data_IF_845276733421
#
_entry.id   IF_845276733421
#
_cell.length_a   1.000
_cell.length_b   1.000
_cell.length_c   1.000
_cell.angle_alpha   90.00
_cell.angle_beta   90.00
_cell.angle_gamma   90.00
#
_symmetry.space_group_name_H-M   'P 1'
#
loop_
_entity.id
_entity.type
_entity.pdbx_description
1 polymer ?
#
# COMPACT_ATOMS: atom_id res chain seq x y z
N UNK A 1 1.72 9.21 -24.71
CA UNK A 1 2.65 8.85 -24.06
C UNK A 1 2.11 9.39 -22.91
N UNK A 2 1.94 9.17 -21.61
CA UNK A 2 1.23 9.69 -19.93
C UNK A 2 2.88 9.47 -18.95
N UNK A 3 3.15 10.65 -19.23
CA UNK A 3 4.17 10.85 -17.70
C UNK A 3 4.33 11.72 -17.01
N UNK A 4 4.63 11.45 -15.66
CA UNK A 4 4.62 13.00 -14.68
C UNK A 4 6.16 12.71 -13.82
N UNK A 5 6.06 13.81 -13.29
CA UNK A 5 7.25 13.70 -12.22
C UNK A 5 7.05 12.52 -10.99
N UNK A 6 7.83 12.55 -9.99
CA UNK A 6 7.26 11.46 -9.16
C UNK A 6 6.64 12.72 -8.00
N UNK A 7 5.60 12.41 -7.14
CA UNK A 7 5.33 11.47 -6.90
C UNK A 7 3.70 11.08 -7.84
N UNK A 8 4.18 12.52 -9.16
CA UNK A 8 2.55 12.17 -9.93
C UNK A 8 0.96 12.52 -9.14
N UNK A 9 0.48 12.72 -10.01
CA UNK A 9 -1.32 12.57 -9.20
C UNK A 9 -2.18 11.42 -10.17
N UNK A 10 -2.78 10.62 -9.75
CA UNK A 10 -3.67 9.89 -10.39
C UNK A 10 -4.89 10.36 -11.00
N UNK A 11 -5.44 11.63 -10.78
CA UNK A 11 -6.61 12.38 -11.22
C UNK A 11 -5.74 12.73 -12.57
N UNK A 12 -4.27 13.13 -13.09
CA UNK A 12 -3.89 13.59 -14.62
C UNK A 12 -3.82 11.98 -15.38
N UNK A 13 -4.01 11.07 -15.03
CA UNK A 13 -4.10 9.79 -15.66
C UNK A 13 -5.00 9.51 -16.48
N UNK A 14 -4.58 8.80 -17.40
CA UNK A 14 -5.58 8.58 -18.80
C UNK A 14 -5.50 7.29 -18.75
N UNK A 15 -6.38 6.00 -18.72
CA UNK A 15 -7.67 6.57 -17.87
C UNK A 15 -7.32 6.62 -16.71
N UNK A 16 -7.77 7.61 -15.90
CA UNK A 16 -8.01 7.62 -14.19
C UNK A 16 -8.22 6.21 -13.91
N UNK A 17 -7.34 5.36 -12.74
CA UNK A 17 -7.36 4.58 -12.01
C UNK A 17 -8.75 4.18 -11.50
N UNK A 18 -9.33 3.08 -11.56
CA UNK A 18 -10.82 2.62 -11.17
C UNK A 18 -10.56 2.61 -9.19
N UNK A 19 -10.83 3.76 -8.51
CA UNK A 19 -10.70 3.22 -6.91
C UNK A 19 -11.41 2.53 -6.07
N UNK A 20 -12.87 2.18 -7.30
CA UNK A 20 -13.95 1.31 -6.93
C UNK A 20 -14.57 2.24 -5.80
N UNK A 21 -14.87 3.63 -5.94
CA UNK A 21 -15.44 4.79 -6.09
C UNK A 21 -17.27 4.46 -6.21
N UNK A 22 -17.62 3.90 -6.93
CA UNK A 22 -18.64 3.67 -7.57
C UNK A 22 -18.99 1.62 -7.45
N UNK A 23 -18.13 1.02 -7.53
CA UNK A 23 -18.16 -0.28 -7.27
C UNK A 23 -18.34 -1.19 -6.43
N UNK A 24 -17.73 -0.46 -5.10
CA UNK A 24 -17.06 -1.20 -3.96
C UNK A 24 -18.50 -1.38 -2.75
N UNK A 25 -18.65 -2.61 -2.44
CA UNK A 25 -19.75 -1.92 -1.72
C UNK A 25 -19.58 -3.01 -0.35
N UNK A 26 -19.59 -1.87 0.73
CA UNK A 26 -19.28 -2.37 1.75
C UNK A 26 -20.21 -3.47 2.81
N UNK A 27 -19.94 -4.41 3.82
CA UNK A 27 -20.82 -5.19 4.31
C UNK A 27 -21.27 -5.32 5.89
N UNK A 28 -20.21 -4.23 6.54
CA UNK A 28 -19.42 -3.82 7.78
C UNK A 28 -18.67 -5.18 8.43
N UNK A 29 -17.85 -5.74 7.70
CA UNK A 29 -16.79 -6.37 7.99
C UNK A 29 -15.49 -5.22 9.09
N UNK A 30 -15.68 -4.38 9.20
CA UNK A 30 -14.67 -3.87 9.82
C UNK A 30 -15.18 -2.75 10.69
N UNK A 31 -16.49 -2.81 10.78
CA UNK A 31 -17.25 -2.07 12.41
C UNK A 31 -16.38 -1.35 12.95
N UNK A 32 -16.14 -0.40 13.43
CA UNK A 32 -14.99 0.36 14.48
C UNK A 32 -14.11 0.43 14.48
N UNK A 33 -12.89 -0.21 13.60
CA UNK A 33 -11.71 -0.19 12.99
C UNK A 33 -11.25 1.03 12.82
N UNK A 34 -9.82 0.81 13.79
CA UNK A 34 -9.22 2.28 13.36
C UNK A 34 -8.43 2.07 12.74
N UNK A 35 -7.77 2.81 11.34
CA UNK A 35 -6.55 2.16 10.69
C UNK A 35 -5.91 3.42 9.90
N UNK A 36 -4.44 2.79 10.19
CA UNK A 36 -3.42 3.92 9.53
C UNK A 36 -3.04 3.23 8.32
N UNK A 37 -3.37 3.83 7.11
CA UNK A 37 -2.51 3.51 5.65
C UNK A 37 -1.99 4.37 4.96
N UNK A 38 -0.51 4.08 4.68
CA UNK A 38 0.49 4.69 4.15
C UNK A 38 0.08 4.53 2.21
N UNK A 39 0.06 5.85 1.66
CA UNK A 39 0.13 6.18 -0.09
C UNK A 39 -1.42 5.92 -0.37
N UNK A 40 -2.37 6.64 0.74
CA UNK A 40 -3.58 6.54 0.69
C UNK A 40 -4.43 7.54 -0.09
N UNK A 41 -3.67 8.21 -0.28
CA UNK A 41 -4.01 9.42 -1.73
C UNK A 41 -4.58 8.74 -3.27
N UNK A 42 -3.97 7.88 -3.79
CA UNK A 42 -3.87 7.55 -4.84
C UNK A 42 -3.76 5.52 -4.87
N UNK A 43 -4.09 5.40 -6.13
CA UNK A 43 -4.08 4.07 -6.65
C UNK A 43 -4.28 3.22 -5.16
N UNK A 44 -3.67 1.92 -5.31
CA UNK A 44 -4.03 0.74 -3.93
C UNK A 44 -4.37 1.46 -2.71
N UNK A 45 -3.72 2.26 -2.04
CA UNK A 45 -4.20 3.00 -1.21
C UNK A 45 -5.24 3.66 -1.07
N UNK A 46 -5.60 4.62 -1.70
CA UNK A 46 -7.08 5.14 -2.03
C UNK A 46 -7.81 3.44 -2.15
N UNK A 47 -7.53 2.76 -2.91
CA UNK A 47 -8.76 2.09 -3.22
C UNK A 47 -9.29 1.34 -1.89
N UNK A 48 -8.27 1.04 -1.09
CA UNK A 48 -8.24 0.32 0.17
C UNK A 48 -8.78 1.08 1.47
N UNK A 49 -8.22 2.08 1.65
CA UNK A 49 -9.13 3.00 2.08
C UNK A 49 -10.24 3.66 1.85
N UNK A 50 -11.04 3.45 0.66
CA UNK A 50 -12.62 3.64 0.53
C UNK A 50 -13.22 2.24 0.92
N UNK A 51 -12.22 1.22 -0.02
CA UNK A 51 -12.88 -0.46 1.12
C UNK A 51 -13.11 -0.46 2.89
N UNK A 52 -12.35 0.02 3.49
CA UNK A 52 -12.07 -0.07 4.91
C UNK A 52 -13.17 0.94 5.36
N UNK A 53 -13.41 2.11 4.90
CA UNK A 53 -14.26 3.17 5.01
C UNK A 53 -15.59 2.13 4.81
N UNK A 54 -16.22 1.88 3.61
CA UNK A 54 -17.50 1.91 3.69
C UNK A 54 -17.73 0.24 4.14
N UNK A 55 -16.88 -0.68 4.92
CA UNK A 55 -17.04 -1.96 6.21
C UNK A 55 -16.58 -1.27 7.24
N UNK A 56 -17.10 -0.17 7.65
CA UNK A 56 -17.17 0.34 8.73
C UNK A 56 -15.68 0.65 9.53
N UNK A 57 -14.91 1.25 9.16
CA UNK A 57 -13.18 1.78 9.71
C UNK A 57 -13.32 2.95 9.57
N UNK A 58 -12.58 3.84 10.52
CA UNK A 58 -12.44 5.17 10.61
C UNK A 58 -10.96 5.31 10.29
N UNK A 59 -10.34 6.03 9.17
CA UNK A 59 -9.24 6.00 8.23
C UNK A 59 -7.63 6.83 9.28
N UNK A 60 -7.19 6.97 9.58
CA UNK A 60 -5.76 7.78 8.97
C UNK A 60 -5.30 7.71 7.77
N UNK A 61 -4.56 8.62 7.03
CA UNK A 61 -4.17 8.63 5.48
C UNK A 61 -2.53 9.40 5.23
N UNK A 62 -1.72 8.75 5.41
CA UNK A 62 -0.51 9.23 5.12
C UNK A 62 0.16 9.36 3.03
N UNK A 63 -0.01 10.65 2.96
CA UNK A 63 0.86 10.62 1.40
C UNK A 63 1.58 11.90 1.46
N UNK A 64 2.39 11.89 0.91
CA UNK A 64 3.14 13.49 0.35
C UNK A 64 2.55 14.39 0.16
N UNK A 65 2.82 15.65 0.55
CA UNK A 65 2.66 16.96 0.70
C UNK A 65 1.53 17.20 -0.58
N UNK A 66 2.83 17.13 -1.87
CA UNK A 66 2.43 17.60 -3.40
C UNK A 66 1.13 16.53 -3.74
N UNK A 67 0.45 15.58 -3.20
CA UNK A 67 -0.24 14.84 -3.44
C UNK A 67 -1.85 14.92 -2.95
N UNK A 68 -1.81 15.94 -2.44
CA UNK A 68 -2.70 16.72 -1.31
C UNK A 68 -4.68 16.80 -2.31
N UNK A 69 -4.46 16.86 -3.81
CA UNK A 69 -5.77 16.82 -4.48
C UNK A 69 -6.58 15.73 -4.20
N UNK A 70 -5.26 14.63 -4.73
CA UNK A 70 -6.01 13.40 -4.62
C UNK A 70 -6.25 12.95 -3.57
N UNK A 71 -5.27 12.95 -1.91
CA UNK A 71 -5.96 13.18 -0.79
C UNK A 71 -6.99 12.90 -0.64
N UNK A 72 -8.02 14.24 -0.38
CA UNK A 72 -9.20 14.95 -0.10
C UNK A 72 -9.81 14.73 -1.24
N UNK A 73 -9.97 13.66 -2.60
CA UNK A 73 -10.75 13.29 -2.89
C UNK A 73 -11.12 11.99 -2.20
N UNK A 74 -10.17 11.05 -1.40
CA UNK A 74 -10.29 9.81 -0.52
C UNK A 74 -10.84 10.36 0.54
N UNK A 75 -10.81 11.28 1.09
CA UNK A 75 -11.13 12.24 2.17
C UNK A 75 -12.20 12.25 2.47
N UNK A 76 -12.93 12.73 0.80
CA UNK A 76 -14.67 12.90 1.05
C UNK A 76 -15.42 11.77 0.76
N UNK A 77 -14.54 10.76 -0.22
CA UNK A 77 -15.12 9.74 -0.47
C UNK A 77 -15.62 8.75 1.22
N UNK A 78 -14.16 8.95 2.09
CA UNK A 78 -14.53 7.95 3.47
C UNK A 78 -15.73 9.17 4.68
N UNK A 79 -15.53 10.47 4.20
CA UNK A 79 -16.44 10.95 4.98
C UNK A 79 -18.25 11.02 4.39
N UNK A 80 -18.26 10.01 3.18
CA UNK A 80 -19.12 10.20 2.54
C UNK A 80 -20.14 8.94 2.62
N UNK A 81 -18.61 7.92 3.40
CA UNK A 81 -19.13 6.27 3.99
C UNK A 81 -19.68 6.37 5.33
N UNK A 82 -19.61 7.89 5.98
CA UNK A 82 -19.76 8.14 7.81
C UNK A 82 -18.93 7.72 8.56
N UNK A 83 -17.62 7.86 8.07
CA UNK A 83 -16.82 7.50 8.67
C UNK A 83 -15.82 8.70 9.02
N UNK A 84 -14.78 8.37 9.89
CA UNK A 84 -13.66 9.68 10.43
C UNK A 84 -12.22 9.61 9.41
N UNK A 85 -11.96 10.54 9.09
CA UNK A 85 -11.17 10.68 7.47
C UNK A 85 -9.87 11.66 8.30
N UNK A 86 -8.77 11.40 8.62
CA UNK A 86 -7.25 11.76 9.51
C UNK A 86 -6.60 11.82 7.90
N UNK A 87 -6.11 13.13 7.29
CA UNK A 87 -5.10 12.99 6.49
C UNK A 87 -3.81 13.80 7.53
N UNK A 88 -2.75 12.86 7.26
CA UNK A 88 -1.74 13.37 8.04
C UNK A 88 -0.27 13.30 7.03
N UNK A 89 -0.12 14.21 5.89
CA UNK A 89 0.82 14.51 5.01
C UNK A 89 2.10 14.32 5.39
N UNK A 90 3.07 13.68 4.91
CA UNK A 90 4.55 14.05 4.48
C UNK A 90 5.43 13.34 4.69
N UNK A 91 6.37 13.02 4.68
CA UNK A 91 8.10 12.80 4.15
C UNK A 91 8.14 10.96 4.81
N UNK A 92 7.84 9.68 4.37
CA UNK A 92 8.54 8.76 5.09
C UNK A 92 9.38 7.86 5.15
N UNK A 93 10.74 9.18 4.51
CA UNK A 93 12.22 8.91 4.16
C UNK A 93 12.68 9.60 5.56
N UNK A 94 11.63 10.34 6.63
CA UNK A 94 12.49 10.69 7.73
C UNK A 94 11.58 9.66 9.23
N UNK A 95 12.67 9.45 9.50
CA UNK A 95 12.15 8.45 11.26
C UNK A 95 11.23 9.45 11.91
N UNK A 96 11.13 10.83 11.90
CA UNK A 96 10.21 11.32 13.14
C UNK A 96 9.33 11.64 12.34
N UNK A 97 9.15 12.22 11.06
CA UNK A 97 7.57 11.88 10.55
C UNK A 97 7.09 10.50 11.22
N UNK A 98 7.83 9.18 10.65
CA UNK A 98 7.46 8.17 10.89
C UNK A 98 6.96 7.96 12.07
N UNK A 99 7.23 8.18 12.92
CA UNK A 99 6.69 8.14 14.51
C UNK A 99 5.63 8.96 14.68
N UNK A 100 5.83 10.47 14.28
CA UNK A 100 4.59 11.20 14.43
C UNK A 100 3.62 10.72 13.40
N UNK A 101 3.58 10.32 12.61
CA UNK A 101 2.09 9.60 11.85
C UNK A 101 1.66 8.89 12.87
N UNK A 102 1.82 7.90 13.56
CA UNK A 102 1.28 6.96 14.19
C UNK A 102 0.97 7.82 15.28
N UNK A 103 1.37 8.65 16.37
CA UNK A 103 1.34 9.67 17.16
C UNK A 103 -0.18 10.38 16.69
N UNK A 104 -0.38 11.02 15.42
CA UNK A 104 -1.27 11.54 14.86
C UNK A 104 -2.24 10.79 14.39
N UNK A 105 -2.31 9.87 14.24
CA UNK A 105 -3.56 8.90 13.86
C UNK A 105 -4.10 8.52 15.42
N UNK A 106 -2.74 8.01 16.21
CA UNK A 106 -3.71 7.12 17.39
C UNK A 106 -4.78 8.42 18.23
N UNK A 107 -4.16 9.56 17.67
CA UNK A 107 -4.73 10.75 18.66
C UNK A 107 -5.98 11.00 17.83
N UNK A 108 -5.98 11.42 16.49
CA UNK A 108 -7.01 11.65 15.64
C UNK A 108 -8.50 10.83 15.46
N UNK A 109 -7.74 9.13 16.05
CA UNK A 109 -8.97 7.98 15.74
C UNK A 109 -9.30 7.36 17.19
N UNK A 110 -8.69 7.86 18.06
CA UNK A 110 -8.83 7.80 19.98
C UNK A 110 -8.13 6.10 19.70
N UNK A 111 -7.37 5.82 18.86
CA UNK A 111 -6.73 4.52 19.21
C UNK A 111 -6.51 3.98 18.18
N UNK A 112 -5.42 3.24 17.60
CA UNK A 112 -5.28 2.16 16.67
C UNK A 112 -5.23 0.51 16.89
N UNK A 113 -5.68 0.20 15.28
CA UNK A 113 -5.68 -1.48 15.22
C UNK A 113 -6.11 -1.97 14.16
N UNK A 114 -5.46 -1.28 13.31
CA UNK A 114 -5.08 -1.71 11.85
C UNK A 114 -3.51 -0.80 10.87
N UNK A 115 -2.80 -1.56 10.95
CA UNK A 115 -1.84 -0.59 10.30
C UNK A 115 -1.74 -1.32 8.83
N UNK A 116 -1.64 -0.61 7.83
CA UNK A 116 -1.33 -0.96 6.24
C UNK A 116 -0.04 -0.16 5.49
N UNK A 117 0.59 -0.73 5.18
CA UNK A 117 1.71 0.17 4.46
C UNK A 117 1.35 -0.75 3.33
N UNK A 118 1.27 0.61 2.50
CA UNK A 118 1.38 0.44 1.19
C UNK A 118 2.06 1.42 -0.17
N UNK A 119 2.53 2.79 0.69
CA UNK A 119 3.56 3.74 0.48
C UNK A 119 4.89 3.17 -0.35
N UNK A 120 4.92 3.58 -1.38
CA UNK A 120 6.29 2.51 -2.35
C UNK A 120 6.94 3.63 -3.60
N UNK A 121 8.09 3.19 -3.23
CA UNK A 121 8.95 4.08 -4.30
C UNK A 121 9.42 3.22 -5.35
N UNK A 122 8.97 3.23 -6.59
CA UNK A 122 9.73 2.39 -7.70
C UNK A 122 10.46 3.70 -8.67
N UNK A 123 11.51 3.28 -9.27
CA UNK A 123 12.11 3.85 -10.07
C UNK A 123 13.38 2.87 -11.63
N UNK A 124 12.66 2.90 -12.57
CA UNK A 124 13.09 1.91 -13.70
C UNK A 124 14.77 2.14 -14.04
N UNK A 125 15.55 1.48 -14.34
CA UNK A 125 16.57 1.60 -14.77
C UNK A 125 17.06 0.27 -15.58
N UNK A 126 17.44 0.81 -16.56
CA UNK A 126 17.82 -0.38 -17.47
C UNK A 126 19.13 -1.00 -17.57
N UNK A 127 20.03 -0.33 -17.13
CA UNK A 127 21.66 -0.98 -16.25
C UNK A 127 21.80 -0.71 -14.81
N UNK A 128 22.43 -1.95 -14.30
CA UNK A 128 22.33 -1.64 -12.49
C UNK A 128 23.33 -0.39 -12.85
N UNK A 129 24.23 0.13 -13.69
CA UNK A 129 25.41 1.18 -13.51
C UNK A 129 24.77 2.31 -13.57
N UNK A 130 23.22 2.67 -14.02
CA UNK A 130 22.47 3.75 -13.84
C UNK A 130 21.96 3.87 -12.36
N UNK A 131 21.70 2.57 -11.88
CA UNK A 131 21.50 2.49 -10.47
C UNK A 131 22.05 3.84 -9.06
N UNK A 132 22.05 4.60 -9.22
CA UNK A 132 22.94 5.36 -8.05
C UNK A 132 22.88 4.61 -6.90
N UNK A 133 23.21 5.56 -5.73
CA UNK A 133 22.97 5.16 -4.38
C UNK A 133 22.44 5.49 -3.70
N UNK A 134 22.01 7.30 -4.19
CA UNK A 134 20.67 7.71 -3.93
C UNK A 134 19.30 7.01 -3.76
N UNK A 135 19.11 6.93 -5.23
CA UNK A 135 17.81 5.99 -5.37
C UNK A 135 17.90 4.72 -4.98
N UNK A 136 18.95 3.93 -4.81
CA UNK A 136 19.01 2.97 -3.75
C UNK A 136 18.58 3.01 -2.73
N UNK A 137 19.05 3.94 -1.49
CA UNK A 137 18.83 4.47 -0.62
C UNK A 137 17.74 4.84 -0.19
N UNK A 138 16.80 6.05 -0.95
CA UNK A 138 15.58 6.19 -1.17
C UNK A 138 14.84 5.39 -1.30
N UNK A 139 14.67 4.43 -2.16
CA UNK A 139 13.67 3.05 -2.42
C UNK A 139 13.58 2.40 -0.88
N UNK A 140 15.11 1.80 -0.62
CA UNK A 140 14.91 1.43 1.03
C UNK A 140 14.67 2.21 1.85
N UNK A 141 14.48 3.21 2.04
CA UNK A 141 14.13 4.25 3.12
C UNK A 141 12.93 4.10 3.32
N UNK A 142 11.79 4.30 2.03
CA UNK A 142 10.63 4.68 1.95
C UNK A 142 10.02 2.89 2.06
N UNK A 143 10.65 1.95 1.21
CA UNK A 143 10.13 0.46 0.89
C UNK A 143 10.11 -0.84 1.93
N UNK A 144 11.02 0.16 3.03
CA UNK A 144 11.70 -0.55 4.18
C UNK A 144 12.06 -0.20 5.74
N UNK A 145 12.41 0.57 5.95
CA UNK A 145 12.34 1.12 6.55
C UNK A 145 11.67 2.29 7.20
N UNK A 146 10.96 2.81 6.90
CA UNK A 146 9.66 3.24 6.94
C UNK A 146 8.25 2.36 7.41
N UNK A 147 8.19 1.34 6.94
CA UNK A 147 7.08 0.01 7.45
C UNK A 147 7.65 -0.33 8.71
N UNK A 148 9.11 -0.48 8.88
CA UNK A 148 9.42 -0.46 10.08
C UNK A 148 9.46 -0.19 11.47
N UNK A 149 9.83 1.01 10.93
CA UNK A 149 9.46 2.36 12.01
C UNK A 149 8.35 2.74 12.40
N UNK A 150 7.17 3.04 11.20
CA UNK A 150 5.99 2.89 11.65
C UNK A 150 5.20 1.79 12.06
N UNK A 151 6.06 0.18 12.16
CA UNK A 151 5.16 -0.82 12.81
C UNK A 151 5.80 -0.99 14.38
N UNK A 152 6.67 -0.64 14.86
CA UNK A 152 7.61 -0.09 15.92
C UNK A 152 6.85 0.70 16.40
N UNK A 153 6.61 2.36 16.00
CA UNK A 153 6.47 3.31 16.57
C UNK A 153 4.46 2.65 17.08
N UNK A 154 3.78 1.86 16.26
CA UNK A 154 2.46 1.87 16.38
C UNK A 154 2.16 0.74 17.13
N UNK A 155 3.04 -0.27 17.44
CA UNK A 155 3.40 -1.50 18.37
C UNK A 155 2.45 -1.39 19.81
N UNK A 156 3.32 -0.21 20.34
CA UNK A 156 2.30 -0.12 21.78
C UNK A 156 1.12 -0.02 22.18
N UNK A 157 0.62 0.79 20.73
CA UNK A 157 -1.05 0.81 20.47
C UNK A 157 -1.91 0.01 20.16
N UNK A 158 -1.33 -1.43 19.38
CA UNK A 158 -2.08 -2.63 18.67
C UNK A 158 -2.68 -3.50 20.02
N UNK A 159 -3.94 -3.52 20.50
CA UNK A 159 -4.65 -4.35 21.16
C UNK A 159 -4.09 -5.62 20.63
N UNK A 160 -4.58 -6.50 21.32
CA UNK A 160 -5.13 -7.79 20.85
C UNK A 160 -6.30 -8.16 19.55
N UNK A 161 -6.09 -8.96 18.59
CA UNK A 161 -6.82 -8.74 17.09
C UNK A 161 -6.84 -7.62 16.46
N UNK A 162 -5.61 -6.81 17.04
CA UNK A 162 -5.08 -5.99 15.70
C UNK A 162 -4.41 -6.46 14.06
N UNK A 163 -4.11 -6.12 13.69
CA UNK A 163 -3.50 -6.29 12.01
C UNK A 163 -2.86 -5.43 11.43
N UNK A 164 -1.78 -5.79 10.82
CA UNK A 164 -1.03 -5.44 9.87
C UNK A 164 -0.29 -5.82 8.63
N UNK A 165 -0.69 -5.37 7.92
CA UNK A 165 -0.79 -5.90 6.26
C UNK A 165 0.37 -4.43 5.61
N UNK A 166 1.20 -5.50 4.80
CA UNK A 166 2.37 -4.57 4.40
C UNK A 166 2.18 -5.00 2.52
N UNK A 167 2.53 -4.49 1.99
CA UNK A 167 2.44 -4.24 0.46
C UNK A 167 3.96 -4.73 -0.03
N UNK A 168 3.76 -5.96 -0.73
CA UNK A 168 4.91 -6.71 -1.45
C UNK A 168 4.88 -6.43 -2.98
N UNK A 169 5.11 -7.32 -3.77
CA UNK A 169 5.17 -7.41 -5.42
C UNK A 169 4.72 -9.27 -5.76
N UNK A 170 4.54 -9.02 -6.52
CA UNK A 170 5.28 -10.32 -7.35
C UNK A 170 6.56 -10.24 -7.38
N UNK A 171 7.46 -9.22 -7.81
CA UNK A 171 8.50 -8.76 -8.01
C UNK A 171 9.71 -9.45 -6.58
N UNK A 172 8.66 -9.78 -5.70
CA UNK A 172 9.90 -10.23 -4.69
C UNK A 172 9.79 -11.60 -4.85
N UNK A 173 9.36 -12.49 -5.84
CA UNK A 173 9.68 -13.45 -6.19
C UNK A 173 10.04 -13.89 -7.84
N UNK A 174 9.59 -12.64 -8.38
CA UNK A 174 9.99 -12.80 -9.61
C UNK A 174 10.52 -10.97 -9.97
N UNK A 175 11.50 -11.02 -9.31
CA UNK A 175 11.76 -9.73 -9.67
C UNK A 175 12.48 -8.98 -11.09
N UNK A 176 12.22 -8.34 -11.45
CA UNK A 176 12.14 -7.57 -12.53
C UNK A 176 13.51 -7.01 -13.47
N UNK A 177 14.24 -7.33 -14.37
CA UNK A 177 15.64 -7.03 -14.06
C UNK A 177 16.14 -4.90 -14.32
N UNK A 178 15.04 -4.65 -14.27
CA UNK A 178 15.24 -3.03 -14.87
C UNK A 178 14.45 -2.18 -13.46
N UNK A 179 14.39 -3.10 -12.48
CA UNK A 179 13.67 -1.92 -10.66
C UNK A 179 14.58 -2.81 -9.65
N UNK A 180 15.79 -3.20 -9.67
CA UNK A 180 16.37 -4.07 -8.95
C UNK A 180 16.20 -3.95 -7.24
N UNK A 181 17.22 -2.49 -7.25
CA UNK A 181 16.17 -2.24 -6.02
C UNK A 181 15.22 -2.72 -5.26
N UNK A 182 13.82 -2.01 -5.80
CA UNK A 182 12.54 -1.80 -5.77
C UNK A 182 12.15 -3.35 -5.57
N UNK A 183 12.40 -4.67 -6.77
CA UNK A 183 12.10 -5.92 -6.32
C UNK A 183 12.92 -6.29 -4.60
N UNK A 184 14.10 -5.94 -4.65
CA UNK A 184 14.96 -6.39 -3.55
C UNK A 184 14.44 -5.96 -2.06
N UNK A 185 13.68 -4.41 -2.36
CA UNK A 185 12.91 -3.94 -0.70
C UNK A 185 11.20 -5.12 -1.00
N UNK A 186 10.48 -5.61 -2.18
CA UNK A 186 9.78 -6.26 -1.99
C UNK A 186 10.00 -7.61 -1.13
N UNK A 187 10.88 -7.90 -1.86
CA UNK A 187 11.47 -9.60 -0.83
C UNK A 187 11.72 -9.15 0.40
N UNK A 188 12.38 -7.80 0.83
CA UNK A 188 12.95 -7.59 2.21
C UNK A 188 11.59 -7.38 3.10
N UNK A 189 10.55 -6.85 2.43
CA UNK A 189 9.32 -6.42 3.41
C UNK A 189 8.84 -7.83 3.66
N UNK A 190 8.49 -8.88 2.64
CA UNK A 190 7.61 -9.74 2.53
C UNK A 190 8.42 -10.79 3.83
N UNK A 191 9.93 -10.88 3.84
CA UNK A 191 10.29 -11.54 4.33
C UNK A 191 10.64 -11.10 6.04
N UNK A 192 10.62 -10.21 6.47
CA UNK A 192 10.15 -9.13 7.69
C UNK A 192 8.80 -9.42 7.96
N UNK A 193 7.66 -9.74 7.77
CA UNK A 193 6.55 -9.93 7.80
C UNK A 193 6.29 -11.12 8.18
N UNK A 194 6.96 -12.06 7.61
CA UNK A 194 6.78 -13.37 8.35
C UNK A 194 7.91 -13.51 9.41
N UNK A 195 8.48 -12.68 9.78
CA UNK A 195 9.42 -12.54 10.69
C UNK A 195 8.27 -12.25 11.78
N UNK A 196 7.65 -11.10 11.71
CA UNK A 196 7.17 -10.19 13.02
C UNK A 196 5.88 -11.01 12.79
N UNK A 197 5.14 -11.40 12.21
CA UNK A 197 4.09 -12.59 12.42
C UNK A 197 4.45 -13.61 13.85
N UNK A 198 5.42 -14.21 13.26
CA UNK A 198 6.05 -14.97 14.41
C UNK A 198 6.00 -14.34 15.99
N UNK A 199 6.64 -13.25 15.75
CA UNK A 199 7.10 -12.86 17.16
C UNK A 199 5.72 -12.35 17.27
N UNK A 200 4.81 -11.79 16.91
CA UNK A 200 3.70 -10.94 17.61
C UNK A 200 2.23 -11.85 17.75
N UNK A 201 2.45 -13.37 17.28
CA UNK A 201 1.38 -13.92 17.48
C UNK A 201 0.78 -14.67 18.47
N UNK A 202 1.87 -14.24 19.92
CA UNK A 202 1.52 -14.53 21.29
C UNK A 202 1.11 -12.93 21.92
N UNK A 203 0.67 -11.64 21.26
CA UNK A 203 0.08 -11.14 21.59
C UNK A 203 -1.16 -10.57 21.10
N UNK A 204 -1.61 -11.64 19.90
CA UNK A 204 -2.66 -11.81 19.04
C UNK A 204 -2.89 -10.62 17.87
N UNK A 205 -1.70 -10.42 17.39
CA UNK A 205 -1.41 -9.06 16.52
C UNK A 205 -1.15 -9.96 15.31
N UNK A 206 -1.78 -10.17 14.02
CA UNK A 206 -1.33 -10.74 12.64
C UNK A 206 -0.76 -9.46 11.92
N UNK A 207 0.10 -10.34 11.51
CA UNK A 207 1.34 -10.23 10.01
C UNK A 207 0.87 -10.67 8.78
N UNK A 208 0.53 -9.85 8.04
CA UNK A 208 -0.09 -10.39 6.52
C UNK A 208 0.54 -9.74 5.57
N UNK A 209 0.90 -9.68 4.14
CA UNK A 209 1.48 -9.42 2.96
C UNK A 209 0.29 -9.65 1.93
N UNK A 210 0.06 -8.63 1.20
CA UNK A 210 -0.55 -8.31 -0.21
C UNK A 210 0.61 -8.11 -1.04
N UNK A 211 0.62 -9.10 -2.24
CA UNK A 211 1.19 -9.03 -3.39
C UNK A 211 0.89 -8.87 -4.88
N UNK A 212 0.56 -7.91 -4.87
CA UNK A 212 0.06 -7.25 -6.46
C UNK A 212 0.80 -7.35 -7.38
N UNK A 213 0.22 -8.08 -8.97
CA UNK A 213 1.06 -8.21 -9.61
C UNK A 213 0.76 -6.30 -10.40
N UNK A 214 0.68 -6.69 -11.84
CA UNK A 214 0.67 -5.21 -12.84
C UNK A 214 -0.86 -4.46 -12.02
N UNK A 215 -1.01 -3.54 -12.03
CA UNK A 215 -1.81 -2.49 -11.37
C UNK A 215 -1.65 -1.76 -11.75
N UNK A 216 -2.53 -0.62 -12.60
CA UNK A 216 -2.75 0.65 -13.10
C UNK A 216 -3.09 1.83 -12.14
N UNK A 217 -1.56 2.61 -11.47
CA UNK A 217 -1.22 3.47 -10.81
C UNK A 217 -0.69 4.54 -11.21
N UNK A 218 -0.57 5.50 -10.40
CA UNK A 218 0.47 6.73 -10.66
C UNK A 218 1.97 6.46 -10.81
N UNK A 219 1.98 5.41 -9.84
CA UNK A 219 3.85 4.85 -9.73
C UNK A 219 4.61 4.33 -11.01
N UNK A 220 3.58 4.24 -11.90
CA UNK A 220 3.74 3.48 -13.36
C UNK A 220 3.90 4.64 -14.22
N UNK A 221 3.49 5.59 -14.26
CA UNK A 221 3.81 6.92 -14.93
C UNK A 221 4.52 7.83 -14.65
N UNK A 222 5.24 7.24 -13.36
CA UNK A 222 5.91 8.61 -12.89
C UNK A 222 7.52 7.82 -12.48
N UNK A 223 7.79 7.25 -13.59
CA UNK A 223 9.46 6.31 -14.12
C UNK A 223 9.94 4.83 -13.38
N UNK A 224 8.29 4.85 -12.79
CA UNK A 224 7.94 3.30 -12.56
C UNK A 224 8.38 1.58 -13.21
N UNK A 225 7.96 2.23 -14.68
CA UNK A 225 8.33 1.36 -16.00
C UNK A 225 8.61 2.23 -17.22
N UNK A 226 9.74 1.43 -17.62
CA UNK A 226 9.71 1.76 -19.51
C UNK A 226 8.64 2.76 -19.48
N UNK A 227 8.37 3.76 -20.38
CA UNK A 227 7.67 4.55 -20.91
C UNK A 227 7.26 4.31 -22.21
N UNK A 228 7.36 3.45 -22.80
CA UNK A 228 7.54 2.37 -24.09
C UNK A 228 6.68 1.17 -23.65
N UNK A 229 6.75 0.91 -22.77
CA UNK A 229 5.87 -0.28 -22.28
C UNK A 229 4.34 0.19 -21.47
N UNK A 230 4.22 1.28 -21.12
CA UNK A 230 2.64 1.79 -20.99
C UNK A 230 1.82 1.36 -21.89
N UNK A 231 1.79 1.46 -22.69
CA UNK A 231 0.68 1.27 -23.82
C UNK A 231 0.40 -0.19 -23.48
N UNK A 232 1.16 -1.50 -23.22
CA UNK A 232 0.94 -2.79 -23.10
C UNK A 232 1.26 -3.53 -21.71
N UNK A 233 1.05 -2.66 -20.96
CA UNK A 233 1.42 -2.38 -19.19
C UNK A 233 0.40 -3.63 -18.85
N UNK A 234 1.10 -4.63 -18.27
CA UNK A 234 0.11 -6.20 -17.25
C UNK A 234 -0.24 -6.68 -18.69
N UNK A 235 -0.75 -6.48 -19.83
CA UNK A 235 -1.16 -7.76 -21.39
C UNK A 235 -0.19 -8.38 -21.58
N UNK A 236 1.48 -8.08 -21.32
CA UNK A 236 2.25 -9.56 -21.40
C UNK A 236 2.89 -10.02 -20.69
N UNK A 237 2.38 -9.19 -19.57
CA UNK A 237 3.11 -9.82 -17.79
C UNK A 237 2.16 -11.04 -16.79
N UNK A 238 0.47 -10.64 -16.87
CA UNK A 238 -0.15 -11.63 -16.36
C UNK A 238 -1.20 -12.40 -17.37
N UNK A 239 -1.19 -13.44 -16.98
CA UNK A 239 -2.04 -14.34 -17.61
C UNK A 239 -3.41 -13.90 -18.01
N UNK A 240 -4.17 -13.18 -17.66
CA UNK A 240 -5.61 -11.98 -17.82
C UNK A 240 -5.40 -11.24 -18.72
N UNK A 241 -3.90 -10.67 -18.81
CA UNK A 241 -3.88 -10.56 -20.43
C UNK A 241 -4.65 -8.87 -20.18
N UNK A 242 -4.81 -7.86 -18.81
CA UNK A 242 -4.37 -6.42 -18.79
C UNK A 242 -3.65 -6.79 -17.06
N UNK A 243 -3.49 -5.44 -17.15
CA UNK A 243 -2.76 -4.72 -15.80
C UNK A 243 -4.58 -4.44 -15.07
N UNK A 244 -4.61 -4.73 -13.63
CA UNK A 244 -5.55 -4.72 -12.52
C UNK A 244 -5.59 -3.29 -12.36
N UNK A 245 -6.87 -3.15 -11.86
CA UNK A 245 -7.19 -1.86 -11.47
C UNK A 245 -7.13 -1.70 -9.73
N UNK A 246 -6.96 -0.67 -9.27
CA UNK A 246 -6.75 -0.64 -7.27
C UNK A 246 -7.86 -1.23 -6.93
N UNK A 247 -9.21 -1.12 -7.54
CA UNK A 247 -10.33 -1.69 -6.62
C UNK A 247 -10.48 -3.06 -6.86
N UNK A 248 -9.49 -3.83 -7.27
CA UNK A 248 -9.50 -4.82 -7.57
C UNK A 248 -8.69 -5.61 -6.59
N UNK A 249 -7.60 -4.69 -6.06
CA UNK A 249 -6.84 -5.02 -4.76
C UNK A 249 -7.33 -5.22 -3.30
N UNK A 250 -8.50 -3.93 -3.31
CA UNK A 250 -9.21 -3.58 -1.60
C UNK A 250 -9.46 -4.76 -1.46
N UNK A 251 -10.38 -5.63 -1.64
CA UNK A 251 -11.05 -6.87 -0.92
C UNK A 251 -10.05 -7.92 -0.54
N UNK A 252 -8.57 -8.33 -0.80
CA UNK A 252 -7.22 -8.91 0.23
C UNK A 252 -7.28 -8.26 1.06
N UNK A 253 -6.93 -7.05 1.21
CA UNK A 253 -6.97 -6.01 2.41
C UNK A 253 -7.90 -6.09 3.22
N UNK A 254 -9.05 -5.87 3.09
CA UNK A 254 -10.49 -6.24 3.68
C UNK A 254 -10.80 -7.52 4.76
N UNK A 255 -10.17 -8.62 3.70
CA UNK A 255 -10.07 -9.85 4.50
C UNK A 255 -8.99 -10.27 5.59
N UNK A 256 -7.91 -9.48 4.93
CA UNK A 256 -6.57 -9.61 5.85
C UNK A 256 -6.86 -8.89 7.16
N UNK A 257 -7.94 -7.65 7.30
CA UNK A 257 -7.82 -6.45 8.15
C UNK A 257 -8.99 -7.27 9.00
N UNK A 258 -9.94 -7.86 8.53
CA UNK A 258 -11.42 -8.43 9.27
C UNK A 258 -11.02 -9.97 9.98
N UNK A 259 -11.88 -10.10 11.13
CA UNK A 259 -11.80 -11.18 12.08
C UNK A 259 -11.44 -12.71 10.89
N UNK A 260 -12.30 -12.75 10.06
CA UNK A 260 -12.75 -13.30 9.00
C UNK A 260 -11.38 -14.32 9.04
N UNK A 261 -10.43 -13.63 8.85
CA UNK A 261 -8.63 -14.50 8.56
C UNK A 261 -8.16 -14.33 9.91
N UNK A 262 -8.88 -14.81 11.17
CA UNK A 262 -7.89 -14.86 12.55
C UNK A 262 -7.30 -16.66 12.35
N UNK A 263 -7.02 -16.70 11.31
CA UNK A 263 -5.60 -17.99 11.75
C UNK A 263 -5.33 -17.87 10.46
N UNK A 264 -5.00 -16.77 9.74
CA UNK A 264 -4.05 -15.98 8.37
C UNK A 264 -3.11 -15.50 9.01
N UNK A 265 -1.75 -15.69 9.29
CA UNK A 265 -0.68 -14.77 9.72
C UNK A 265 0.71 -15.30 8.88
N UNK A 266 1.27 -14.45 8.81
CA UNK A 266 2.76 -14.62 8.16
C UNK A 266 2.27 -14.59 6.57
N UNK A 267 1.20 -14.82 5.90
CA UNK A 267 1.09 -15.27 4.58
C UNK A 267 1.30 -14.01 3.74
N UNK A 268 1.13 -14.57 2.31
CA UNK A 268 1.64 -13.45 0.74
C UNK A 268 0.13 -14.00 0.33
N UNK A 269 -0.72 -12.70 0.00
CA UNK A 269 -1.78 -13.16 -0.60
C UNK A 269 -1.65 -13.01 -1.79
N UNK A 270 -1.54 -13.12 -3.14
CA UNK A 270 -1.08 -12.98 -4.47
C UNK A 270 -2.30 -12.46 -4.57
N UNK A 271 -2.37 -11.26 -5.80
CA UNK A 271 -3.27 -10.76 -6.10
C UNK A 271 -2.66 -10.11 -7.92
N UNK A 272 -2.59 -10.86 -8.58
CA UNK A 272 -1.41 -10.85 -9.66
C UNK A 272 -2.11 -10.97 -11.05
N UNK A 273 -3.19 -11.49 -11.39
CA UNK A 273 -3.74 -12.17 -12.50
C UNK A 273 -3.15 -13.19 -13.11
N UNK A 274 -2.62 -14.09 -12.03
CA UNK A 274 -2.38 -15.70 -12.48
C UNK A 274 -1.19 -16.08 -12.23
N UNK A 275 -0.31 -14.60 -11.94
CA UNK A 275 1.17 -15.20 -12.38
C UNK A 275 1.98 -16.23 -11.09
N UNK A 276 2.62 -16.53 -11.58
CA UNK A 276 3.03 -18.06 -10.36
C UNK A 276 4.15 -17.70 -9.69
N UNK A 277 3.66 -17.44 -8.66
CA UNK A 277 4.57 -17.23 -7.35
C UNK A 277 4.47 -19.03 -6.48
N UNK A 278 5.84 -18.68 -6.02
CA UNK A 278 5.99 -19.90 -4.70
C UNK A 278 5.23 -19.60 -3.70
#
# INVERSE_FOLDING_TARGET
>A
MQQQPEPGLQSQMTPVPDLGEHSYRGTGRLTGRRALITGADSGIGAAVAIAFAREGADIALSYLPSEEADAQHVVELIRAAGRTAIPIPGDLTDAQYCSDLVAQAVEGLGGLDAVVNIAGKQIWQDDILELTDEQFETTFAVNVFAPFRIIRAALPHLPAGSTIINTASAEAHKPAPDRLDYAMTKGAINNLSKGMAQQLASKGIRVNVVAPGPTWTVLQVTGGVDPESLPDFGSSEAPMGRAAQPAEQAPAYVFLASAESSYVIGETLNVNGGMVSP
#
